data_IF_403648718428
#
_entry.id   IF_403648718428
#
_cell.length_a   1.000
_cell.length_b   1.000
_cell.length_c   1.000
_cell.angle_alpha   90.00
_cell.angle_beta   90.00
_cell.angle_gamma   90.00
#
_symmetry.space_group_name_H-M   'P 1'
#
loop_
_entity.id
_entity.type
_entity.pdbx_description
1 polymer ?
#
# COMPACT_ATOMS: atom_id res chain seq x y z
N UNK A 1 24.97 -21.25 -12.07
CA UNK A 1 24.08 -21.72 -11.27
C UNK A 1 22.98 -21.97 -12.00
N UNK A 2 21.97 -22.60 -12.40
CA UNK A 2 20.88 -22.68 -12.25
C UNK A 2 20.09 -22.26 -12.18
N UNK A 3 19.34 -21.68 -13.21
CA UNK A 3 18.15 -20.52 -12.06
C UNK A 3 16.99 -21.47 -12.26
N UNK A 4 16.78 -22.14 -10.85
CA UNK A 4 15.93 -23.05 -10.61
C UNK A 4 14.49 -22.40 -11.26
N UNK A 5 14.16 -22.84 -12.38
CA UNK A 5 12.55 -22.29 -12.43
C UNK A 5 11.42 -21.71 -11.85
N UNK A 6 11.94 -20.60 -11.08
CA UNK A 6 10.82 -20.23 -10.18
C UNK A 6 9.38 -19.28 -10.83
N UNK A 7 9.21 -20.36 -11.41
CA UNK A 7 7.62 -19.76 -12.15
C UNK A 7 6.79 -18.02 -11.71
N UNK A 8 7.61 -16.93 -12.10
CA UNK A 8 6.42 -15.94 -11.60
C UNK A 8 5.87 -15.83 -13.13
N UNK A 9 4.42 -14.91 -12.77
CA UNK A 9 4.32 -14.08 -13.76
C UNK A 9 3.69 -12.77 -13.24
N UNK A 10 3.42 -12.11 -14.67
CA UNK A 10 2.73 -10.61 -14.02
C UNK A 10 1.56 -10.50 -14.44
N UNK A 11 0.55 -9.96 -13.63
CA UNK A 11 -0.63 -9.81 -13.67
C UNK A 11 -1.16 -8.82 -15.31
N UNK A 12 -1.69 -9.36 -15.90
CA UNK A 12 -2.32 -8.71 -17.33
C UNK A 12 -3.55 -8.16 -17.38
N UNK A 13 -3.98 -7.56 -18.44
CA UNK A 13 -5.73 -7.72 -18.41
C UNK A 13 -6.31 -9.32 -19.01
N UNK A 14 -5.96 -9.97 -19.58
CA UNK A 14 -5.80 -11.25 -20.24
C UNK A 14 -6.10 -11.93 -18.85
N UNK A 15 -4.74 -12.30 -18.29
CA UNK A 15 -4.95 -13.73 -17.06
C UNK A 15 -5.73 -12.36 -15.43
N UNK A 16 -5.68 -11.34 -15.67
CA UNK A 16 -6.24 -10.54 -14.38
C UNK A 16 -7.55 -11.43 -13.71
N UNK A 17 -8.16 -11.61 -14.42
CA UNK A 17 -9.69 -12.40 -14.03
C UNK A 17 -9.65 -13.98 -13.30
N UNK A 18 -8.53 -14.48 -14.02
CA UNK A 18 -8.24 -15.81 -13.40
C UNK A 18 -7.06 -16.06 -11.82
N UNK A 19 -6.32 -15.16 -12.16
CA UNK A 19 -5.13 -14.95 -10.81
C UNK A 19 -6.18 -13.88 -9.45
N UNK A 20 -4.70 -15.32 -8.39
CA UNK A 20 -5.07 -14.23 -7.29
C UNK A 20 -3.87 -13.10 -7.34
N UNK A 21 -4.70 -12.11 -6.68
CA UNK A 21 -4.21 -10.32 -6.76
C UNK A 21 -3.92 -9.93 -5.51
N UNK A 22 -3.61 -10.75 -4.10
CA UNK A 22 -3.72 -10.40 -2.73
C UNK A 22 -3.32 -11.16 -1.51
N UNK A 23 -2.94 -11.05 -0.33
CA UNK A 23 -2.49 -11.80 0.69
C UNK A 23 -3.70 -12.40 1.19
N UNK A 24 -5.23 -12.05 0.95
CA UNK A 24 -6.42 -13.07 1.54
C UNK A 24 -6.25 -14.66 0.77
N UNK A 25 -6.23 -15.68 1.83
CA UNK A 25 -6.07 -16.85 1.41
C UNK A 25 -7.43 -16.91 0.20
N UNK A 26 -7.21 -17.68 -0.81
CA UNK A 26 -7.43 -18.58 -1.68
C UNK A 26 -8.97 -19.01 -1.20
N UNK A 27 -10.36 -18.96 -1.43
CA UNK A 27 -11.58 -19.50 -0.98
C UNK A 27 -12.34 -20.16 -2.40
N UNK A 28 -13.16 -20.72 -2.10
CA UNK A 28 -14.19 -20.96 -3.33
C UNK A 28 -15.32 -19.99 -3.17
N UNK A 29 -15.36 -19.21 -2.22
CA UNK A 29 -16.46 -18.13 -1.73
C UNK A 29 -15.57 -16.78 -2.55
N UNK A 30 -16.47 -16.56 -3.25
CA UNK A 30 -15.91 -15.01 -4.12
C UNK A 30 -15.71 -13.83 -2.83
N UNK A 31 -14.77 -13.00 -2.39
CA UNK A 31 -14.55 -12.03 -1.32
C UNK A 31 -14.38 -10.64 -2.23
N UNK A 32 -16.07 -10.03 -1.78
CA UNK A 32 -15.80 -8.72 -2.36
C UNK A 32 -14.65 -7.34 -2.41
N UNK A 33 -14.35 -7.74 -1.54
CA UNK A 33 -12.79 -6.61 -1.41
C UNK A 33 -11.63 -7.65 -2.44
N UNK A 34 -11.49 -8.82 -3.06
CA UNK A 34 -10.80 -9.47 -3.60
C UNK A 34 -10.97 -9.20 -5.19
N UNK A 35 -12.63 -8.77 -5.49
CA UNK A 35 -13.56 -8.02 -6.76
C UNK A 35 -12.81 -6.21 -6.70
N UNK A 36 -13.25 -5.83 -5.51
CA UNK A 36 -12.60 -4.31 -5.57
C UNK A 36 -11.28 -3.96 -6.22
N UNK A 37 -10.26 -5.09 -5.21
CA UNK A 37 -9.29 -4.44 -5.62
C UNK A 37 -8.89 -4.88 -7.13
N UNK A 38 -9.34 -5.70 -7.47
CA UNK A 38 -9.48 -6.93 -9.41
C UNK A 38 -9.90 -5.45 -10.14
N UNK A 39 -11.13 -5.40 -9.90
CA UNK A 39 -11.05 -3.50 -10.91
C UNK A 39 -10.48 -2.62 -10.03
N UNK A 40 -9.66 -1.93 -9.25
CA UNK A 40 -8.78 -1.24 -9.12
C UNK A 40 -8.05 -1.31 -9.79
N UNK A 41 -7.41 -2.75 -9.77
CA UNK A 41 -6.04 -2.85 -10.83
C UNK A 41 -6.03 -3.20 -12.02
N UNK A 42 -7.07 -3.53 -12.47
CA UNK A 42 -7.60 -3.35 -13.62
C UNK A 42 -7.13 -2.17 -14.71
N UNK A 43 -7.84 -1.01 -13.52
CA UNK A 43 -7.49 0.05 -13.89
C UNK A 43 -5.88 0.59 -13.97
N UNK A 44 -5.43 0.33 -13.00
CA UNK A 44 -3.92 0.90 -13.07
C UNK A 44 -2.91 0.25 -13.72
N UNK A 45 -2.93 -1.34 -14.27
CA UNK A 45 -2.34 -1.76 -15.58
C UNK A 45 -1.90 -0.75 -16.67
N UNK A 46 -2.70 -0.04 -17.19
CA UNK A 46 -2.85 0.52 -18.18
C UNK A 46 -1.60 2.16 -18.18
N UNK A 47 -1.42 2.30 -16.37
CA UNK A 47 -0.80 3.59 -15.95
C UNK A 47 0.70 2.58 -15.89
N UNK A 48 1.04 1.53 -15.93
CA UNK A 48 2.10 1.41 -15.77
C UNK A 48 2.52 0.29 -14.55
N UNK A 49 1.75 0.06 -13.21
CA UNK A 49 1.01 -0.78 -12.44
C UNK A 49 1.53 -1.82 -12.36
N UNK A 50 2.24 -2.86 -12.00
CA UNK A 50 2.86 -4.20 -11.88
C UNK A 50 2.56 -4.91 -10.21
N UNK A 51 2.18 -5.94 -10.81
CA UNK A 51 1.55 -7.03 -10.12
C UNK A 51 2.36 -8.25 -10.28
N UNK A 52 3.09 -9.02 -9.57
CA UNK A 52 4.46 -9.55 -9.94
C UNK A 52 3.95 -10.81 -9.06
N UNK A 53 3.89 -12.02 -9.45
CA UNK A 53 3.29 -13.34 -8.45
C UNK A 53 4.08 -14.41 -8.11
N UNK A 54 4.48 -15.36 -7.63
CA UNK A 54 4.49 -16.90 -7.76
C UNK A 54 3.25 -17.84 -8.49
N UNK A 55 3.54 -18.26 -9.79
CA UNK A 55 2.45 -18.68 -10.55
C UNK A 55 2.07 -20.15 -9.76
N UNK A 56 1.92 -20.47 -8.51
CA UNK A 56 1.41 -21.38 -7.52
C UNK A 56 0.33 -20.89 -6.87
N UNK A 57 -0.26 -22.31 -5.87
CA UNK A 57 -1.27 -21.74 -5.07
C UNK A 57 -1.11 -21.40 -3.88
N UNK A 58 0.48 -20.94 -3.74
CA UNK A 58 0.56 -20.13 -2.57
C UNK A 58 0.70 -18.72 -2.50
N UNK A 59 0.74 -17.74 -1.88
CA UNK A 59 0.62 -16.16 -1.89
C UNK A 59 2.12 -15.85 -1.48
N UNK A 60 2.44 -15.24 -2.53
CA UNK A 60 3.50 -14.30 -2.98
C UNK A 60 3.74 -13.61 -3.91
N UNK A 61 4.53 -12.39 -3.53
CA UNK A 61 3.74 -11.43 -4.25
C UNK A 61 4.99 -10.03 -4.01
N UNK A 62 4.54 -9.29 -5.15
CA UNK A 62 5.40 -7.71 -5.40
C UNK A 62 4.25 -6.68 -5.70
N UNK A 63 3.97 -5.83 -5.69
CA UNK A 63 3.26 -4.29 -6.16
C UNK A 63 3.82 -3.80 -6.22
N UNK A 64 3.84 -2.69 -6.93
CA UNK A 64 4.78 -2.08 -7.50
C UNK A 64 4.34 -0.95 -8.63
N UNK A 65 4.36 0.55 -9.03
CA UNK A 65 3.66 1.06 -10.37
C UNK A 65 4.45 2.64 -10.34
N UNK A 66 5.21 3.12 -11.22
CA UNK A 66 5.69 4.66 -11.34
C UNK A 66 5.24 5.68 -10.52
N UNK A 67 5.80 6.26 -9.54
CA UNK A 67 5.71 7.23 -8.77
C UNK A 67 4.60 8.12 -9.39
N UNK A 68 4.70 8.74 -10.01
CA UNK A 68 4.33 9.71 -11.37
C UNK A 68 2.49 9.42 -11.66
N UNK A 69 2.05 7.95 -11.18
CA UNK A 69 1.33 7.39 -11.13
C UNK A 69 0.26 6.85 -10.08
N UNK A 70 1.74 6.48 -9.46
CA UNK A 70 0.89 6.08 -8.16
C UNK A 70 -0.28 6.49 -7.19
N UNK A 71 -1.07 6.19 -6.63
CA UNK A 71 -1.58 6.76 -5.41
C UNK A 71 -1.66 6.89 -4.15
N UNK A 72 -0.66 8.16 -4.07
CA UNK A 72 0.34 8.51 -2.59
C UNK A 72 0.60 9.40 -2.93
N UNK A 73 0.34 10.47 -1.62
CA UNK A 73 0.92 11.92 -1.39
C UNK A 73 2.39 11.90 -1.39
N UNK A 74 3.05 11.72 -2.30
CA UNK A 74 4.30 11.41 -2.58
C UNK A 74 4.53 12.23 -3.89
N UNK A 75 5.83 13.01 -4.13
CA UNK A 75 6.51 13.96 -5.12
C UNK A 75 7.80 12.97 -5.66
N UNK A 76 8.01 13.48 -6.58
CA UNK A 76 9.68 13.22 -6.98
C UNK A 76 9.35 12.48 -8.44
N UNK A 77 10.23 12.81 -9.33
CA UNK A 77 10.17 12.53 -10.26
C UNK A 77 11.42 10.91 -10.91
N UNK A 78 10.26 10.15 -11.84
CA UNK A 78 11.30 9.08 -12.55
C UNK A 78 11.49 7.78 -11.08
N UNK A 79 10.50 7.72 -10.20
CA UNK A 79 10.62 7.01 -9.02
C UNK A 79 9.31 5.14 -9.77
N UNK A 80 9.97 4.11 -9.02
CA UNK A 80 8.58 3.27 -8.43
C UNK A 80 8.50 3.86 -6.90
N UNK A 81 7.17 3.44 -6.84
CA UNK A 81 6.99 3.46 -5.81
C UNK A 81 6.40 2.22 -5.01
N UNK A 82 6.63 1.47 -4.63
CA UNK A 82 6.54 0.16 -3.94
C UNK A 82 5.26 -0.38 -3.10
N UNK A 83 4.05 -0.30 -3.21
CA UNK A 83 3.01 -1.13 -2.54
C UNK A 83 3.38 -2.01 -1.35
N UNK A 84 3.35 -2.99 -2.23
CA UNK A 84 3.18 -4.23 -1.16
C UNK A 84 4.19 -5.00 -1.48
N UNK A 85 5.05 -6.08 -0.65
CA UNK A 85 6.05 -7.14 -1.19
C UNK A 85 5.20 -8.34 0.12
N UNK A 86 4.80 -9.41 -0.04
CA UNK A 86 4.12 -10.01 0.39
C UNK A 86 4.59 -12.19 0.40
N UNK A 87 4.96 -12.93 1.47
CA UNK A 87 5.47 -14.07 0.94
C UNK A 87 5.18 -14.72 2.66
N UNK A 88 3.89 -15.77 2.23
CA UNK A 88 2.92 -16.18 3.23
C UNK A 88 3.71 -17.50 3.38
N UNK A 89 3.20 -17.87 4.62
CA UNK A 89 3.32 -19.03 5.16
C UNK A 89 4.45 -20.14 5.19
N UNK A 90 4.25 -21.05 4.44
CA UNK A 90 5.10 -22.18 4.04
C UNK A 90 6.22 -22.03 2.74
N UNK A 91 6.07 -20.66 2.33
CA UNK A 91 7.18 -19.89 1.51
C UNK A 91 8.13 -19.20 2.36
N UNK A 92 7.76 -18.47 3.28
CA UNK A 92 9.05 -18.07 4.64
C UNK A 92 10.31 -18.76 4.58
N UNK A 93 11.20 -17.86 4.69
CA UNK A 93 12.82 -18.30 4.83
C UNK A 93 13.03 -18.90 2.89
N UNK A 94 12.67 -19.09 2.00
CA UNK A 94 13.04 -19.77 0.80
C UNK A 94 13.50 -18.71 -0.10
N UNK A 95 13.85 -17.67 0.19
CA UNK A 95 14.65 -16.02 -0.90
C UNK A 95 13.41 -15.75 -1.50
N UNK A 96 12.32 -16.17 -1.69
CA UNK A 96 10.84 -15.37 -2.78
C UNK A 96 11.00 -14.03 -2.81
N UNK A 97 11.53 -13.35 -1.31
CA UNK A 97 11.27 -11.83 -1.41
C UNK A 97 12.91 -11.29 -1.84
N UNK A 98 13.12 -11.84 -1.68
CA UNK A 98 14.82 -11.35 -2.36
C UNK A 98 14.46 -11.27 -3.90
N UNK A 99 14.04 -12.69 -4.58
CA UNK A 99 13.78 -12.76 -5.95
C UNK A 99 12.62 -11.73 -6.60
N UNK A 100 11.41 -11.22 -5.59
CA UNK A 100 10.53 -10.36 -6.10
C UNK A 100 11.20 -9.01 -5.96
N UNK A 101 12.00 -8.56 -4.79
CA UNK A 101 13.04 -7.50 -4.76
C UNK A 101 13.53 -6.88 -5.96
N UNK A 102 14.97 -8.39 -6.04
CA UNK A 102 15.91 -8.28 -7.20
C UNK A 102 14.93 -8.17 -8.44
N UNK A 103 13.90 -8.82 -9.07
CA UNK A 103 12.91 -8.36 -10.20
C UNK A 103 12.46 -7.13 -10.15
N UNK A 104 11.76 -6.25 -8.75
CA UNK A 104 11.56 -4.95 -9.22
C UNK A 104 12.83 -4.02 -9.53
N UNK A 105 14.01 -3.85 -8.45
CA UNK A 105 15.50 -3.36 -8.94
C UNK A 105 15.86 -3.79 -10.41
N UNK A 106 15.89 -5.01 -10.94
CA UNK A 106 16.40 -4.83 -11.84
C UNK A 106 15.16 -4.10 -13.24
N UNK A 107 13.55 -4.51 -12.88
CA UNK A 107 12.82 -3.57 -13.83
C UNK A 107 12.98 -2.18 -13.88
N UNK A 108 13.52 -1.52 -12.53
CA UNK A 108 13.16 0.02 -12.25
C UNK A 108 14.41 0.13 -13.47
N UNK A 109 15.80 -0.26 -12.95
CA UNK A 109 17.41 0.16 -14.12
C UNK A 109 17.33 -0.24 -15.07
N UNK A 110 15.87 -1.50 -15.80
CA UNK A 110 15.81 -1.25 -17.53
C UNK A 110 15.28 -0.23 -17.82
N UNK A 111 14.19 0.26 -16.82
CA UNK A 111 13.16 1.22 -17.43
C UNK A 111 13.99 2.57 -17.22
N UNK A 112 15.53 2.54 -16.87
CA UNK A 112 15.45 4.15 -16.45
C UNK A 112 15.10 4.91 -15.17
N UNK A 113 14.75 4.00 -14.20
CA UNK A 113 14.26 4.88 -13.17
C UNK A 113 15.09 5.54 -12.35
N UNK A 114 14.64 6.54 -11.88
CA UNK A 114 16.07 7.29 -10.63
C UNK A 114 16.05 6.30 -9.75
N UNK A 115 15.23 5.54 -8.84
CA UNK A 115 14.90 4.57 -7.87
C UNK A 115 13.56 3.84 -7.80
N UNK A 116 13.92 3.13 -6.55
CA UNK A 116 12.78 2.68 -5.76
C UNK A 116 12.14 3.63 -4.28
N UNK A 117 11.08 4.06 -4.18
CA UNK A 117 10.61 4.60 -2.47
C UNK A 117 9.22 3.39 -2.53
N UNK A 118 9.11 3.65 -0.79
CA UNK A 118 8.04 3.21 -0.30
C UNK A 118 7.66 3.48 1.25
N UNK A 119 6.47 3.30 1.58
CA UNK A 119 5.93 3.94 3.28
C UNK A 119 6.58 2.95 3.80
N UNK A 120 7.45 3.47 5.08
CA UNK A 120 7.34 2.81 6.46
C UNK A 120 7.21 3.83 7.46
N UNK A 121 8.26 2.99 8.60
CA UNK A 121 7.72 3.70 9.50
C UNK A 121 9.24 3.24 10.59
N UNK A 122 9.48 4.23 11.35
CA UNK A 122 10.54 3.86 12.54
C UNK A 122 10.23 2.95 13.40
N UNK A 123 9.30 2.82 13.96
CA UNK A 123 8.92 1.75 14.75
C UNK A 123 8.00 0.26 13.75
N UNK A 124 7.85 -0.46 13.48
CA UNK A 124 7.03 -1.39 12.62
C UNK A 124 5.93 -1.16 13.16
N UNK A 125 4.76 -0.73 11.98
CA UNK A 125 2.91 -0.89 12.37
C UNK A 125 2.98 -1.45 11.21
N UNK A 126 1.99 -2.52 11.69
CA UNK A 126 0.70 -3.24 10.88
C UNK A 126 0.51 -2.89 9.90
N UNK A 127 0.57 -3.28 8.66
CA UNK A 127 -0.05 -3.20 7.32
C UNK A 127 0.82 -2.28 6.60
N UNK A 128 2.25 -2.09 6.88
CA UNK A 128 3.61 -1.51 6.14
C UNK A 128 4.04 -2.74 5.96
N UNK A 129 5.01 -2.67 5.19
CA UNK A 129 5.99 -3.39 4.53
C UNK A 129 7.30 -3.54 5.66
N UNK A 130 8.03 -4.32 6.14
CA UNK A 130 9.24 -3.74 7.32
C UNK A 130 10.03 -3.60 6.40
N UNK A 131 10.71 -2.45 6.71
CA UNK A 131 11.69 -1.34 6.51
C UNK A 131 13.13 -1.74 6.72
N UNK A 132 13.26 -2.96 7.66
CA UNK A 132 14.74 -3.67 7.98
C UNK A 132 15.18 -4.71 6.81
N UNK A 133 13.30 -4.73 6.41
CA UNK A 133 13.91 -5.76 5.23
C UNK A 133 14.57 -5.01 3.39
N UNK A 134 13.52 -3.72 2.96
CA UNK A 134 14.18 -2.74 2.51
C UNK A 134 15.83 -1.90 2.39
N UNK A 135 15.79 -1.70 4.28
CA UNK A 135 17.20 -1.15 4.31
C UNK A 135 18.35 -2.29 3.98
N UNK A 136 17.91 -3.89 3.85
CA UNK A 136 19.31 -4.59 3.29
C UNK A 136 19.28 -3.98 1.89
N UNK A 137 18.46 -3.63 1.26
CA UNK A 137 18.67 -3.36 -0.57
C UNK A 137 19.33 -1.95 -0.35
N UNK A 138 19.61 -1.27 0.39
CA UNK A 138 20.13 0.04 0.30
C UNK A 138 19.06 0.83 0.46
N UNK A 139 17.88 0.85 0.70
CA UNK A 139 16.91 1.88 1.28
C UNK A 139 17.28 2.95 2.23
N UNK A 140 16.99 4.24 1.92
CA UNK A 140 17.42 4.93 3.43
C UNK A 140 16.06 5.72 3.80
N UNK A 141 16.16 6.42 4.94
CA UNK A 141 14.77 7.22 4.91
C UNK A 141 15.32 8.53 4.32
N UNK A 142 14.76 9.34 3.81
CA UNK A 142 14.50 10.48 2.78
C UNK A 142 14.01 11.67 3.64
N UNK A 143 12.74 10.99 3.89
CA UNK A 143 11.94 12.10 4.81
C UNK A 143 11.03 11.81 5.64
N UNK A 144 10.41 12.39 6.47
CA UNK A 144 9.39 11.51 7.79
C UNK A 144 8.57 12.61 7.91
N UNK A 145 7.70 12.22 9.08
CA UNK A 145 6.18 13.13 9.24
C UNK A 145 6.29 13.09 10.63
N UNK A 146 5.50 13.96 11.35
CA UNK A 146 5.14 14.35 12.85
C UNK A 146 5.22 12.87 13.07
N UNK A 147 3.49 11.95 13.01
CA UNK A 147 3.48 10.79 13.52
C UNK A 147 4.82 9.84 13.10
N UNK A 148 5.57 9.75 12.58
CA UNK A 148 6.57 9.26 12.51
C UNK A 148 6.36 8.04 11.97
N UNK A 149 6.08 8.37 10.07
CA UNK A 149 6.24 7.73 9.17
C UNK A 149 7.64 7.84 8.57
N UNK A 150 7.71 6.93 7.76
CA UNK A 150 9.16 7.42 7.12
C UNK A 150 9.03 7.13 5.27
N UNK A 151 9.43 8.44 4.96
CA UNK A 151 9.82 8.14 3.14
C UNK A 151 10.82 7.16 3.19
N UNK A 152 11.07 5.75 2.31
CA UNK A 152 12.47 5.09 2.47
C UNK A 152 12.61 5.26 0.54
N UNK A 153 13.84 5.48 0.52
CA UNK A 153 13.92 5.16 -1.30
C UNK A 153 15.55 4.97 -1.23
N UNK A 154 15.70 3.80 -2.22
CA UNK A 154 16.93 3.94 -3.14
C UNK A 154 16.82 3.88 -4.17
N UNK A 155 17.73 5.38 -4.05
CA UNK A 155 18.29 5.97 -5.67
C UNK A 155 19.68 5.39 -6.27
N UNK A 156 19.02 5.50 -7.64
CA UNK A 156 20.15 5.61 -8.59
C UNK A 156 20.96 6.43 -9.03
N UNK A 157 20.46 7.78 -8.89
CA UNK A 157 21.16 9.11 -9.01
C UNK A 157 21.28 10.65 -8.50
N UNK A 158 20.84 9.87 -7.49
CA UNK A 158 21.44 10.91 -6.41
C UNK A 158 20.18 11.68 -5.98
N UNK A 159 18.79 11.52 -6.97
CA UNK A 159 17.88 12.19 -6.53
C UNK A 159 16.65 11.92 -5.60
N UNK A 160 16.25 12.30 -4.66
CA UNK A 160 15.14 11.57 -3.50
C UNK A 160 13.76 11.98 -3.66
N UNK A 161 12.78 11.13 -3.46
CA UNK A 161 11.62 12.00 -3.48
C UNK A 161 11.11 12.15 -2.10
N UNK A 162 9.71 12.92 -2.08
CA UNK A 162 9.51 13.92 -0.92
C UNK A 162 7.96 13.14 -0.45
N UNK A 163 7.34 13.66 0.81
CA UNK A 163 6.19 13.59 0.89
C UNK A 163 5.68 14.93 0.44
N UNK A 164 4.38 15.12 -0.39
CA UNK A 164 3.73 16.45 -0.27
C UNK A 164 3.63 17.02 0.48
N UNK A 165 3.52 18.51 0.85
CA UNK A 165 2.89 19.57 1.66
C UNK A 165 1.81 19.06 2.30
N UNK A 166 1.11 18.84 1.18
CA UNK A 166 -0.29 18.41 2.14
C UNK A 166 -0.30 16.88 3.06
N UNK A 167 0.63 16.14 2.67
CA UNK A 167 0.44 14.72 3.60
C UNK A 167 1.36 14.88 4.92
N UNK A 168 2.32 15.86 4.89
CA UNK A 168 2.53 16.86 6.28
C UNK A 168 1.60 17.58 7.46
N UNK A 169 0.72 17.92 6.48
CA UNK A 169 -0.36 19.14 7.32
C UNK A 169 -0.74 17.69 8.53
N UNK A 170 -1.18 16.83 8.54
CA UNK A 170 -1.47 15.67 9.33
C UNK A 170 -2.60 16.05 9.97
N UNK A 171 -3.75 16.98 9.30
CA UNK A 171 -4.68 17.53 10.43
C UNK A 171 -6.04 17.55 9.33
N UNK A 172 -7.07 17.86 9.50
CA UNK A 172 -8.49 18.27 8.59
C UNK A 172 -9.14 19.30 9.53
N UNK A 173 -9.98 19.68 8.51
CA UNK A 173 -11.07 20.84 9.41
C UNK A 173 -12.12 19.95 10.42
N UNK A 174 -12.26 19.05 9.38
CA UNK A 174 -13.46 17.76 10.18
C UNK A 174 -13.34 17.31 11.30
N UNK A 175 -14.11 17.19 12.53
CA UNK A 175 -13.97 17.06 13.68
C UNK A 175 -14.44 15.33 14.03
N UNK A 176 -14.92 15.11 12.87
CA UNK A 176 -15.85 13.30 12.96
C UNK A 176 -14.77 12.85 12.72
N UNK A 177 -15.23 11.13 12.67
CA UNK A 177 -14.56 10.40 12.31
C UNK A 177 -14.60 10.23 10.86
N UNK A 178 -13.10 10.55 10.20
CA UNK A 178 -13.06 10.35 9.38
C UNK A 178 -11.79 9.25 8.61
N UNK A 179 -12.05 8.94 7.39
CA UNK A 179 -11.55 7.39 6.90
C UNK A 179 -11.76 8.15 5.36
N UNK A 180 -10.17 8.28 4.91
CA UNK A 180 -9.76 7.95 3.43
C UNK A 180 -9.45 6.79 3.21
N UNK A 181 -9.96 6.27 1.85
CA UNK A 181 -9.38 4.58 1.62
C UNK A 181 -9.30 4.34 -0.04
N UNK A 182 -9.10 3.50 -0.65
CA UNK A 182 -8.74 3.45 -1.90
C UNK A 182 -9.03 1.89 -2.03
N UNK A 183 -9.13 1.19 -2.97
CA UNK A 183 -9.58 -0.26 -2.97
C UNK A 183 -8.01 -1.20 -3.64
N UNK A 184 -6.89 -0.27 -3.31
CA UNK A 184 -5.74 -0.79 -3.45
C UNK A 184 -5.47 -2.64 -2.73
N UNK A 185 -6.08 -2.17 -1.63
CA UNK A 185 -6.00 -3.43 -0.03
C UNK A 185 -7.62 -4.06 -0.45
N UNK A 186 -7.56 -5.22 -0.61
CA UNK A 186 -8.90 -6.43 -0.59
C UNK A 186 -9.21 -6.30 0.73
N UNK A 187 -8.83 -5.70 2.29
CA UNK A 187 -9.08 -6.07 3.45
C UNK A 187 -9.87 -4.23 3.66
N UNK A 188 -9.92 -3.37 2.59
CA UNK A 188 -10.26 -2.30 3.19
C UNK A 188 -11.99 -2.82 3.51
N UNK A 189 -12.25 -2.95 1.80
CA UNK A 189 -13.81 -3.37 2.00
C UNK A 189 -14.77 -4.03 3.11
N UNK A 190 -14.45 -4.87 3.86
CA UNK A 190 -14.35 -5.48 4.76
C UNK A 190 -14.49 -4.79 6.21
N UNK A 191 -13.31 -3.92 5.87
CA UNK A 191 -13.00 -2.78 6.80
C UNK A 191 -14.34 -2.10 7.20
N UNK A 192 -14.50 -1.46 5.90
CA UNK A 192 -15.29 -0.25 6.30
C UNK A 192 -17.00 -0.72 6.11
N UNK A 193 -17.23 -1.79 5.97
CA UNK A 193 -18.74 -2.34 6.56
C UNK A 193 -18.69 -2.66 7.88
N UNK A 194 -17.68 -3.40 8.32
CA UNK A 194 -17.47 -3.44 9.96
C UNK A 194 -17.56 -1.70 10.67
N UNK A 195 -17.01 -0.97 10.29
CA UNK A 195 -16.91 0.21 10.76
C UNK A 195 -17.97 1.28 10.45
N UNK A 196 -18.83 1.19 9.25
CA UNK A 196 -20.32 1.73 9.25
C UNK A 196 -21.13 0.96 10.41
N UNK A 197 -21.17 -0.39 10.51
CA UNK A 197 -22.06 -0.95 10.87
C UNK A 197 -22.07 -0.60 12.56
N UNK A 198 -20.79 -0.86 13.66
CA UNK A 198 -20.67 -0.22 14.63
C UNK A 198 -20.91 1.10 15.31
N UNK A 199 -20.56 1.99 13.85
CA UNK A 199 -20.59 3.94 14.24
C UNK A 199 -22.32 3.79 14.39
N UNK A 200 -23.06 2.98 13.28
CA UNK A 200 -24.19 3.43 13.17
C UNK A 200 -25.05 2.88 14.73
N UNK A 201 -24.68 1.53 14.85
CA UNK A 201 -25.06 1.16 16.32
C UNK A 201 -24.97 1.84 17.49
N UNK A 202 -23.91 2.35 17.86
CA UNK A 202 -23.35 3.36 18.34
C UNK A 202 -23.45 4.84 18.29
N UNK A 203 -23.75 5.21 17.28
CA UNK A 203 -24.80 6.90 16.77
C UNK A 203 -23.39 7.42 16.96
N UNK A 204 -22.04 7.19 16.44
CA UNK A 204 -20.67 7.76 16.21
C UNK A 204 -20.95 8.36 15.07
N UNK A 205 -20.47 9.74 14.52
CA UNK A 205 -20.58 10.19 13.10
C UNK A 205 -19.49 9.86 12.44
N UNK A 206 -19.71 9.06 11.69
CA UNK A 206 -18.11 9.03 10.54
C UNK A 206 -18.72 9.27 9.40
N UNK A 207 -17.05 10.02 8.40
CA UNK A 207 -17.17 10.16 6.97
C UNK A 207 -16.20 9.21 6.17
N UNK A 208 -16.94 9.10 5.22
CA UNK A 208 -15.77 7.48 4.59
C UNK A 208 -15.40 8.52 2.92
N UNK A 209 -14.09 8.69 2.77
CA UNK A 209 -14.13 9.38 1.70
C UNK A 209 -13.17 8.65 0.30
N UNK A 210 -13.64 8.19 -0.37
CA UNK A 210 -13.00 7.47 -1.46
C UNK A 210 -12.34 8.44 -2.12
N UNK A 211 -10.97 7.59 -1.78
CA UNK A 211 -9.68 8.38 -3.16
C UNK A 211 -9.38 7.61 -4.25
N UNK A 212 -10.37 7.89 -5.35
CA UNK A 212 -10.82 7.55 -6.68
C UNK A 212 -10.38 8.39 -7.82
N UNK A 213 -9.44 9.66 -7.63
CA UNK A 213 -8.63 9.87 -8.60
C UNK A 213 -7.21 10.11 -8.40
N UNK A 214 -6.67 10.26 -9.13
CA UNK A 214 -4.72 10.48 -8.81
C UNK A 214 -4.60 11.80 -8.22
N UNK A 215 -5.35 12.78 -8.26
CA UNK A 215 -5.23 14.44 -7.81
C UNK A 215 -5.39 14.22 -6.31
N UNK A 216 -7.00 12.91 -6.04
CA UNK A 216 -6.72 13.53 -4.59
C UNK A 216 -6.41 12.65 -3.70
N UNK A 217 -5.56 11.48 -4.53
CA UNK A 217 -3.97 10.70 -3.96
C UNK A 217 -3.07 11.36 -3.45
N UNK A 218 -2.64 12.37 -4.56
CA UNK A 218 -1.41 13.25 -4.24
C UNK A 218 -1.83 14.44 -3.62
N UNK A 219 -3.10 15.42 -3.26
CA UNK A 219 -3.62 16.22 -2.44
C UNK A 219 -3.73 15.47 -0.89
N UNK A 220 -3.70 14.23 -0.49
CA UNK A 220 -4.53 13.72 0.62
C UNK A 220 -3.31 14.18 2.03
N UNK A 221 -4.09 14.79 3.03
CA UNK A 221 -3.32 15.12 4.10
C UNK A 221 -3.02 14.61 4.66
N UNK A 222 -2.50 13.68 4.57
CA UNK A 222 -1.72 12.44 5.58
C UNK A 222 -1.27 10.95 4.62
N UNK A 223 0.22 10.81 5.03
CA UNK A 223 0.50 9.27 3.85
C UNK A 223 -0.26 8.66 4.19
N UNK A 224 -0.27 7.96 2.86
CA UNK A 224 -1.27 7.10 2.38
C UNK A 224 -0.86 5.61 1.72
N UNK A 225 -1.12 4.78 1.59
CA UNK A 225 -1.23 3.37 0.80
C UNK A 225 -2.25 3.11 0.58
N UNK A 226 -3.44 2.74 1.55
CA UNK A 226 -4.49 2.68 0.94
C UNK A 226 -5.65 2.99 1.90
N UNK A 227 -5.72 3.55 3.13
CA UNK A 227 -6.10 4.03 4.16
C UNK A 227 -5.61 4.84 5.10
N UNK A 228 -6.27 5.73 5.65
CA UNK A 228 -5.93 7.16 6.45
C UNK A 228 -6.65 7.57 7.27
N UNK A 229 -6.91 7.56 8.14
CA UNK A 229 -7.74 7.97 9.61
C UNK A 229 -7.39 8.90 10.33
N UNK A 230 -8.39 10.10 10.09
CA UNK A 230 -8.82 11.33 11.53
C UNK A 230 -9.53 11.09 12.29
N UNK A 231 -9.81 11.58 13.84
CA UNK A 231 -10.32 11.56 14.85
C UNK A 231 -10.11 13.35 15.39
N UNK A 232 -11.18 14.48 15.39
CA UNK A 232 -11.24 15.31 15.82
C UNK A 232 -10.11 16.19 15.34
N UNK A 233 -9.92 16.03 14.06
CA UNK A 233 -9.29 16.82 12.85
C UNK A 233 -8.15 16.27 12.74
N UNK A 234 -7.45 15.28 13.70
CA UNK A 234 -5.98 15.02 13.80
C UNK A 234 -5.99 13.33 13.44
N UNK A 235 -4.84 13.44 12.91
CA UNK A 235 -4.39 12.04 11.83
C UNK A 235 -4.20 10.86 12.67
N UNK A 236 -4.63 9.81 13.04
CA UNK A 236 -4.44 8.71 13.69
C UNK A 236 -3.26 8.00 13.19
N UNK A 237 -4.00 7.00 11.92
CA UNK A 237 -3.14 6.35 11.47
C UNK A 237 -3.44 5.72 10.00
N UNK A 238 -2.70 5.40 9.48
CA UNK A 238 -2.71 4.52 8.34
C UNK A 238 -3.14 2.81 8.31
N UNK A 239 -3.09 2.21 9.22
CA UNK A 239 -3.70 0.86 9.94
C UNK A 239 -4.98 1.09 9.69
N UNK A 240 -5.27 -0.04 8.92
CA UNK A 240 -6.50 -0.86 8.65
C UNK A 240 -6.99 -0.98 10.51
N UNK A 241 -8.34 -0.48 10.74
CA UNK A 241 -9.20 -0.40 11.93
C UNK A 241 -9.82 -1.98 12.55
N UNK A 242 -9.66 -3.01 13.40
CA UNK A 242 -10.58 -3.74 14.38
C UNK A 242 -11.09 -2.59 14.87
N UNK A 243 -12.36 -3.25 15.25
CA UNK A 243 -13.22 -2.93 16.12
C UNK A 243 -12.35 -2.03 17.88
N UNK A 244 -11.47 -2.71 18.13
CA UNK A 244 -10.68 -2.42 19.03
C UNK A 244 -9.92 -1.28 19.38
N UNK A 245 -9.38 -1.26 17.72
CA UNK A 245 -8.69 0.10 17.59
C UNK A 245 -9.37 1.24 17.50
N UNK A 246 -10.34 0.89 17.06
CA UNK A 246 -11.75 2.21 16.45
C UNK A 246 -11.65 2.39 18.16
N UNK A 247 -12.45 1.51 18.84
CA UNK A 247 -12.69 1.90 20.31
C UNK A 247 -11.65 2.58 20.77
N UNK A 248 -10.83 2.52 20.52
CA UNK A 248 -9.36 3.21 21.43
C UNK A 248 -9.16 4.51 20.82
N UNK A 249 -9.40 4.69 19.72
CA UNK A 249 -9.42 6.44 19.16
C UNK A 249 -10.55 7.14 19.40
N UNK A 250 -11.85 6.68 19.61
CA UNK A 250 -13.09 7.39 20.04
C UNK A 250 -12.79 7.76 21.54
N UNK A 251 -12.37 6.94 22.05
CA UNK A 251 -12.13 7.73 23.50
C UNK A 251 -10.93 8.63 23.86
N UNK A 252 -10.27 9.17 22.69
CA UNK A 252 -9.12 10.66 22.58
C UNK A 252 -9.71 11.73 23.15
N UNK A 253 -9.87 12.20 24.23
CA UNK A 253 -10.27 14.01 24.72
C UNK A 253 -9.79 14.58 23.48
#
# INVERSE_FOLDING_TARGET
>A
MEDGNTNFINLTKENLMEEHLCCIIRSKKLHPGVEAKRQWLADRLNEGHVFRKLNAKAIVFIEYAPLETAWVPITGDNYYYLYCLWVSGTCKGKGYGKLLMEYCLADAKKNGKSGICMLGSKKQKSWLTDQSFAKKYGFEVVDTTNNGYDLLALSFDGTTPKFTQSAKKENIDNNELTIYYDMQCPYVYQEIEMIKQYCEMNNVPVSFIHVDTLQKAKELPCVFNNWGVFYKGNFETVNLLDIAYLKRILKKE
#
